data_IF_530517063704
#
_entry.id   IF_530517063704
#
_cell.length_a   1.000
_cell.length_b   1.000
_cell.length_c   1.000
_cell.angle_alpha   90.00
_cell.angle_beta   90.00
_cell.angle_gamma   90.00
#
_symmetry.space_group_name_H-M   'P 1'
#
loop_
_entity.id
_entity.type
_entity.pdbx_description
1 polymer ?
#
# COMPACT_ATOMS: atom_id res chain seq x y z
N UNK A 1 19.63 -2.45 22.73
CA UNK A 1 18.26 -1.88 21.49
C UNK A 1 16.66 -1.62 21.87
N UNK A 2 16.42 -2.00 23.17
CA UNK A 2 15.03 -1.58 24.07
C UNK A 2 15.00 -0.28 24.36
N UNK A 3 16.06 0.56 24.71
CA UNK A 3 15.96 1.60 25.51
C UNK A 3 15.86 2.88 24.29
N UNK A 4 14.55 3.04 23.16
CA UNK A 4 14.15 3.50 22.54
C UNK A 4 13.73 4.89 23.32
N UNK A 5 14.26 6.14 23.49
CA UNK A 5 12.61 7.14 24.05
C UNK A 5 12.55 8.02 22.92
N UNK A 6 11.58 7.36 22.17
CA UNK A 6 10.79 7.51 20.79
C UNK A 6 9.83 8.66 20.95
N UNK A 7 9.17 8.53 22.19
CA UNK A 7 7.79 10.44 22.48
C UNK A 7 8.77 11.50 22.11
N UNK A 8 9.87 11.59 22.77
CA UNK A 8 10.35 13.61 22.29
C UNK A 8 11.00 13.41 20.84
N UNK A 9 11.17 12.21 20.20
CA UNK A 9 11.41 12.28 18.77
C UNK A 9 10.55 12.49 17.75
N UNK A 10 9.32 11.94 17.85
CA UNK A 10 8.36 11.95 17.43
C UNK A 10 7.80 13.33 16.82
N UNK A 11 7.65 14.17 18.05
CA UNK A 11 7.30 15.50 17.51
C UNK A 11 8.05 16.19 16.75
N UNK A 12 9.64 16.04 16.87
CA UNK A 12 10.59 16.49 15.93
C UNK A 12 10.17 16.37 14.25
N UNK A 13 9.87 14.71 14.29
CA UNK A 13 9.38 14.58 12.64
C UNK A 13 8.07 15.17 12.14
N UNK A 14 7.17 15.25 13.14
CA UNK A 14 5.83 15.53 12.54
C UNK A 14 4.99 16.65 13.75
N UNK A 15 4.64 17.70 13.39
CA UNK A 15 3.89 18.87 14.78
C UNK A 15 2.67 17.75 15.04
N UNK A 16 3.23 17.67 16.50
CA UNK A 16 2.04 17.20 17.68
C UNK A 16 1.96 15.58 17.62
N UNK A 17 2.82 14.84 16.63
CA UNK A 17 2.63 13.92 16.50
C UNK A 17 3.12 12.64 17.80
N UNK A 18 2.03 12.38 18.08
CA UNK A 18 2.17 11.63 19.65
C UNK A 18 1.96 9.70 19.22
N UNK A 19 3.25 9.96 19.54
CA UNK A 19 3.36 7.97 19.44
C UNK A 19 2.53 7.30 20.61
N UNK A 20 1.63 6.05 19.44
CA UNK A 20 0.58 5.31 19.91
C UNK A 20 1.81 4.18 20.38
N UNK A 21 0.58 3.14 20.64
CA UNK A 21 0.78 1.76 21.38
C UNK A 21 1.37 1.16 19.47
N UNK A 22 2.86 0.46 20.03
CA UNK A 22 3.57 0.00 19.06
C UNK A 22 4.23 -1.39 19.75
N UNK A 23 4.33 -2.50 18.89
CA UNK A 23 4.85 -3.91 19.00
C UNK A 23 5.95 -4.14 18.34
N UNK A 24 7.04 -4.85 18.69
CA UNK A 24 8.32 -5.05 17.99
C UNK A 24 7.89 -6.57 18.00
N UNK A 25 8.11 -7.55 17.06
CA UNK A 25 7.92 -8.81 16.88
C UNK A 25 8.98 -9.83 16.25
N UNK A 26 9.09 -10.88 16.55
CA UNK A 26 9.65 -11.79 15.89
C UNK A 26 8.88 -13.53 15.75
N UNK A 27 9.44 -14.87 14.64
CA UNK A 27 8.49 -15.62 14.94
C UNK A 27 8.14 -16.36 16.40
N UNK A 28 8.67 -15.78 17.55
CA UNK A 28 8.48 -16.56 18.87
C UNK A 28 7.78 -15.31 19.57
N UNK A 29 8.20 -14.42 19.38
CA UNK A 29 7.46 -13.52 20.84
C UNK A 29 7.30 -12.03 19.76
N UNK A 30 6.70 -11.44 21.08
CA UNK A 30 5.99 -10.16 20.77
C UNK A 30 6.66 -9.03 21.85
N UNK A 31 7.04 -7.95 21.62
CA UNK A 31 7.34 -6.74 22.69
C UNK A 31 6.40 -5.93 22.21
N UNK A 32 5.47 -5.49 23.71
CA UNK A 32 4.38 -4.49 23.33
C UNK A 32 4.92 -3.51 24.26
N UNK A 33 4.47 -2.56 23.65
CA UNK A 33 5.06 -0.57 23.95
C UNK A 33 4.25 0.22 23.72
N UNK A 34 3.59 0.90 25.32
CA UNK A 34 2.99 2.46 24.81
C UNK A 34 1.50 1.56 24.89
N UNK A 35 0.97 0.79 25.57
CA UNK A 35 -0.30 -0.22 25.73
C UNK A 35 -0.93 0.13 26.79
N UNK A 36 -2.00 0.51 27.18
CA UNK A 36 -2.66 0.13 28.61
C UNK A 36 -2.23 -1.21 29.33
N UNK A 37 -1.92 -2.22 28.60
CA UNK A 37 -1.65 -3.62 29.34
C UNK A 37 -0.38 -2.97 29.90
N UNK A 38 0.53 -2.59 29.43
CA UNK A 38 2.32 -1.72 29.81
C UNK A 38 2.09 -1.20 31.07
N UNK A 39 2.57 -1.79 32.28
CA UNK A 39 2.51 -0.72 33.71
C UNK A 39 3.50 -0.01 33.43
N UNK A 40 2.81 0.95 34.09
CA UNK A 40 3.82 2.85 33.84
C UNK A 40 4.97 2.20 34.54
N UNK A 41 5.52 1.33 35.06
CA UNK A 41 6.96 0.93 35.58
C UNK A 41 7.82 0.59 34.96
N UNK A 42 7.08 -0.87 33.69
CA UNK A 42 7.55 -1.02 32.37
C UNK A 42 7.64 -0.75 31.10
N UNK A 43 8.92 -0.72 30.75
CA UNK A 43 8.93 0.20 29.38
C UNK A 43 7.99 -1.17 28.60
N UNK A 44 8.58 -1.86 28.56
CA UNK A 44 7.91 -3.18 27.85
C UNK A 44 7.04 -4.10 28.10
N UNK A 45 6.30 -4.61 27.92
CA UNK A 45 5.79 -6.59 27.80
C UNK A 45 6.27 -7.39 27.15
N UNK A 46 6.46 -8.63 27.07
CA UNK A 46 6.43 -9.70 26.22
C UNK A 46 5.56 -11.00 26.27
N UNK A 47 5.06 -11.44 25.11
CA UNK A 47 4.49 -12.72 24.71
C UNK A 47 4.39 -13.54 23.76
N UNK A 48 4.07 -14.52 23.63
CA UNK A 48 4.41 -15.03 22.72
C UNK A 48 3.35 -14.62 21.22
N UNK A 49 3.80 -14.80 20.35
CA UNK A 49 3.78 -14.42 18.52
C UNK A 49 2.23 -15.18 18.36
N UNK A 50 1.35 -14.02 17.98
CA UNK A 50 0.37 -14.98 17.43
C UNK A 50 0.41 -14.60 15.99
N UNK A 51 -1.33 -15.12 15.27
CA UNK A 51 -1.29 -14.75 14.16
C UNK A 51 -1.78 -13.71 13.85
N UNK A 52 -1.82 -12.53 14.47
CA UNK A 52 -2.53 -11.49 13.91
C UNK A 52 -1.12 -10.40 13.52
N UNK A 53 0.29 -10.90 14.51
CA UNK A 53 1.10 -9.87 13.84
C UNK A 53 1.78 -10.80 13.11
N UNK A 54 1.43 -10.10 11.68
CA UNK A 54 1.97 -10.25 10.12
C UNK A 54 2.18 -8.96 9.69
N UNK A 55 3.25 -8.70 9.08
CA UNK A 55 3.80 -8.03 8.27
C UNK A 55 4.12 -6.41 9.36
N UNK A 56 4.56 -5.29 8.23
CA UNK A 56 4.56 -4.36 8.66
C UNK A 56 2.67 -3.45 8.49
N UNK A 57 2.73 -2.97 10.00
CA UNK A 57 1.15 -2.47 9.57
C UNK A 57 0.94 -1.87 10.90
N UNK A 58 -0.58 -1.54 10.52
CA UNK A 58 -1.67 -1.20 12.16
C UNK A 58 -2.23 -1.54 12.01
N UNK A 59 -2.70 -2.48 13.73
CA UNK A 59 -3.54 -3.19 14.23
C UNK A 59 -4.20 -2.87 15.34
N UNK A 60 -5.67 -3.95 15.85
CA UNK A 60 -6.20 -3.17 16.38
C UNK A 60 -6.21 -4.01 17.79
N UNK A 61 -4.92 -4.18 18.27
CA UNK A 61 -4.56 -5.33 19.37
C UNK A 61 -5.39 -5.11 20.51
N UNK A 62 -6.05 -5.91 21.20
CA UNK A 62 -7.16 -5.22 22.24
C UNK A 62 -7.89 -4.27 22.63
N UNK A 63 -8.47 -3.92 20.55
CA UNK A 63 -8.87 -2.56 20.92
C UNK A 63 -7.97 -1.19 20.63
N UNK A 64 -7.02 -1.39 20.69
CA UNK A 64 -5.96 -0.22 20.61
C UNK A 64 -5.24 -0.11 19.21
N UNK A 65 -5.38 1.24 18.63
CA UNK A 65 -4.29 1.36 17.72
C UNK A 65 -2.99 1.10 17.87
N UNK A 66 -2.45 0.09 17.23
CA UNK A 66 -0.63 -0.57 17.55
C UNK A 66 -0.02 -0.89 16.32
N UNK A 67 0.84 0.03 16.06
CA UNK A 67 1.83 -0.27 15.12
C UNK A 67 2.37 -1.37 15.01
N UNK A 68 2.94 -2.24 14.45
CA UNK A 68 3.36 -3.75 14.64
C UNK A 68 4.42 -3.63 13.12
N UNK A 69 5.89 -4.30 14.05
CA UNK A 69 7.10 -4.52 13.05
C UNK A 69 7.85 -5.48 13.33
N UNK A 70 8.39 -6.64 12.15
CA UNK A 70 8.72 -7.79 12.20
C UNK A 70 10.67 -7.21 12.42
N UNK A 71 10.86 -7.33 13.33
CA UNK A 71 12.71 -7.13 13.52
C UNK A 71 13.42 -7.92 12.86
N UNK A 72 13.04 -9.22 11.98
CA UNK A 72 13.78 -10.19 11.43
C UNK A 72 14.11 -9.24 10.10
N UNK A 73 12.76 -8.48 9.51
CA UNK A 73 13.26 -7.74 7.83
C UNK A 73 14.12 -6.97 8.28
N UNK A 74 15.01 -6.20 9.13
CA UNK A 74 15.85 -4.99 9.06
C UNK A 74 17.08 -5.27 9.72
N UNK A 75 18.05 -5.36 8.61
CA UNK A 75 19.53 -5.66 9.39
C UNK A 75 20.14 -4.45 10.15
N UNK A 76 19.91 -3.65 9.88
CA UNK A 76 20.60 -2.31 10.42
C UNK A 76 19.31 -1.51 11.11
N UNK A 77 19.77 -1.07 12.18
CA UNK A 77 19.47 -0.52 13.44
C UNK A 77 18.20 0.93 12.67
N UNK A 78 19.02 1.67 12.10
CA UNK A 78 18.45 2.56 11.33
C UNK A 78 16.86 2.74 10.73
N UNK A 79 17.32 1.18 10.20
CA UNK A 79 15.84 0.66 9.25
C UNK A 79 15.05 0.45 9.90
N UNK A 80 15.02 -0.52 11.11
CA UNK A 80 13.78 -0.78 11.67
C UNK A 80 13.47 0.53 12.81
N UNK A 81 14.28 1.38 13.17
CA UNK A 81 13.61 2.60 13.54
C UNK A 81 12.36 3.25 13.24
N UNK A 82 13.50 3.30 11.64
CA UNK A 82 12.53 4.25 10.73
C UNK A 82 11.13 3.67 10.42
N UNK A 83 10.85 2.33 10.33
CA UNK A 83 9.63 1.53 9.63
C UNK A 83 8.85 1.93 11.52
N UNK A 84 9.34 1.61 12.40
CA UNK A 84 8.72 2.11 13.82
C UNK A 84 8.40 3.11 13.82
N UNK A 85 9.04 4.19 13.13
CA UNK A 85 8.03 5.75 13.04
C UNK A 85 7.16 5.36 12.08
N UNK A 86 7.40 4.93 10.98
CA UNK A 86 6.10 4.87 9.78
C UNK A 86 5.27 4.05 9.70
N UNK A 87 4.79 2.94 10.43
CA UNK A 87 3.65 2.20 11.06
C UNK A 87 3.08 3.10 12.63
N UNK A 88 3.97 3.51 13.62
CA UNK A 88 3.37 4.53 14.21
C UNK A 88 2.36 5.56 13.72
N UNK A 89 3.23 6.19 12.38
CA UNK A 89 2.62 7.16 11.83
C UNK A 89 1.20 7.02 11.36
N UNK A 90 1.13 5.75 11.00
CA UNK A 90 -0.43 5.27 10.78
C UNK A 90 -1.32 4.74 11.63
N UNK A 91 -0.67 4.47 12.84
CA UNK A 91 -1.19 4.42 14.07
C UNK A 91 -1.99 6.09 13.99
N UNK A 92 -0.71 7.07 14.25
CA UNK A 92 -1.28 8.90 13.99
C UNK A 92 -2.42 9.21 13.26
N UNK A 93 -2.25 8.83 12.01
CA UNK A 93 -3.38 8.85 11.01
C UNK A 93 -4.30 8.25 11.68
N UNK A 94 -4.61 6.92 11.95
CA UNK A 94 -5.48 6.58 12.39
C UNK A 94 -6.24 7.32 13.81
N UNK A 95 -5.71 7.72 15.10
CA UNK A 95 -5.88 8.36 15.85
C UNK A 95 -6.65 9.81 15.52
N UNK A 96 -6.33 10.13 14.33
CA UNK A 96 -6.39 11.73 13.83
C UNK A 96 -7.52 11.66 12.76
N UNK A 97 -8.25 10.34 12.69
CA UNK A 97 -9.41 10.30 12.26
C UNK A 97 -9.32 10.31 10.66
N UNK A 98 -8.27 9.91 10.07
CA UNK A 98 -7.36 10.56 8.36
C UNK A 98 -8.57 9.10 8.17
N UNK A 99 -9.13 9.58 6.74
CA UNK A 99 -9.58 8.85 5.86
C UNK A 99 -10.22 9.02 4.35
N UNK A 100 -8.90 9.50 3.97
CA UNK A 100 -8.38 10.06 2.65
C UNK A 100 -7.92 8.77 1.89
N UNK A 101 -8.45 7.38 2.50
CA UNK A 101 -8.10 6.42 1.75
C UNK A 101 -8.40 6.00 0.66
N UNK A 102 -7.15 5.33 -0.60
CA UNK A 102 -7.36 5.34 -1.54
C UNK A 102 -8.52 3.98 -1.73
N UNK A 103 -9.44 4.01 -2.87
CA UNK A 103 -10.22 2.67 -2.95
C UNK A 103 -9.55 1.77 -3.81
N UNK A 104 -8.72 0.93 -2.82
CA UNK A 104 -7.92 -0.80 -3.36
C UNK A 104 -8.20 -1.65 -4.29
N UNK A 105 -9.89 -1.85 -4.39
CA UNK A 105 -10.71 -2.46 -5.43
C UNK A 105 -10.56 -1.56 -6.75
N UNK A 106 -10.80 -0.48 -6.94
CA UNK A 106 -10.55 0.75 -7.97
C UNK A 106 -8.81 0.32 -8.53
N UNK A 107 -8.29 0.24 -7.62
CA UNK A 107 -6.99 0.28 -7.88
C UNK A 107 -6.54 -1.31 -8.79
N UNK A 108 -7.32 -2.36 -8.56
CA UNK A 108 -7.43 -2.90 -9.55
C UNK A 108 -7.80 -3.49 -10.41
N UNK A 109 -8.47 -2.37 -11.31
CA UNK A 109 -8.74 -1.77 -12.50
C UNK A 109 -8.14 -0.81 -13.28
N UNK A 110 -7.11 -0.17 -12.49
CA UNK A 110 -5.96 0.84 -13.00
C UNK A 110 -5.01 0.84 -14.24
N UNK A 111 -6.17 1.95 -15.31
CA UNK A 111 -5.65 1.57 -16.54
C UNK A 111 -4.03 2.03 -17.39
N UNK A 112 -3.16 0.51 -17.04
CA UNK A 112 -2.29 0.44 -17.69
C UNK A 112 -2.32 0.56 -18.96
N UNK A 113 -2.08 1.85 -19.79
CA UNK A 113 -2.08 2.03 -21.34
C UNK A 113 -0.72 2.90 -21.67
N UNK A 114 -0.19 2.71 -23.00
CA UNK A 114 0.76 3.96 -23.34
C UNK A 114 0.73 5.50 -22.74
N UNK A 115 0.18 5.67 -23.08
CA UNK A 115 -0.44 7.47 -22.84
C UNK A 115 -0.28 7.73 -21.40
N UNK A 116 -0.77 6.82 -20.46
CA UNK A 116 -0.93 6.98 -19.25
C UNK A 116 0.44 7.00 -18.69
N UNK A 117 1.20 6.34 -19.05
CA UNK A 117 2.31 5.51 -18.50
C UNK A 117 3.49 6.55 -18.79
N UNK A 118 3.37 6.99 -20.23
CA UNK A 118 4.41 8.15 -20.79
C UNK A 118 3.98 9.61 -19.83
N UNK A 119 2.98 9.75 -19.70
CA UNK A 119 2.57 10.98 -19.35
C UNK A 119 3.08 10.72 -17.81
N UNK A 120 2.87 9.76 -17.24
CA UNK A 120 3.51 9.50 -15.61
C UNK A 120 4.70 9.89 -15.14
N UNK A 121 5.47 9.23 -16.28
CA UNK A 121 6.94 9.08 -16.24
C UNK A 121 7.20 10.28 -16.39
N UNK A 122 7.02 11.46 -17.18
CA UNK A 122 7.27 13.11 -17.23
C UNK A 122 7.11 13.76 -16.01
N UNK A 123 5.99 13.16 -15.64
CA UNK A 123 5.17 14.44 -14.15
C UNK A 123 6.25 13.68 -13.11
N UNK A 124 6.48 12.81 -12.83
CA UNK A 124 7.28 11.97 -11.69
C UNK A 124 9.14 12.31 -11.94
N UNK A 125 9.19 12.45 -13.01
CA UNK A 125 10.41 13.77 -13.41
C UNK A 125 10.70 14.84 -13.38
N UNK A 126 9.72 15.56 -13.72
CA UNK A 126 9.30 16.69 -13.55
C UNK A 126 9.50 17.35 -11.99
N UNK A 127 8.67 16.56 -11.30
CA UNK A 127 8.73 16.20 -9.48
C UNK A 127 10.11 16.45 -8.98
N UNK A 128 11.10 15.06 -9.43
CA UNK A 128 12.07 14.53 -8.77
C UNK A 128 13.72 16.09 -9.21
N UNK A 129 13.30 16.28 -10.40
CA UNK A 129 14.11 17.66 -10.77
C UNK A 129 13.40 19.16 -9.57
N UNK A 130 12.17 19.28 -9.99
CA UNK A 130 12.09 20.01 -9.02
C UNK A 130 12.27 20.37 -7.47
N UNK A 131 12.18 18.58 -6.65
CA UNK A 131 12.91 18.27 -5.46
C UNK A 131 14.50 18.98 -5.51
N UNK A 132 14.78 18.72 -6.31
CA UNK A 132 16.77 18.99 -6.16
C UNK A 132 16.92 19.99 -6.61
N UNK A 133 16.23 21.08 -7.27
CA UNK A 133 16.13 22.54 -8.44
C UNK A 133 16.80 23.65 -7.15
N UNK A 134 17.87 24.43 -6.81
CA UNK A 134 17.93 25.54 -6.10
C UNK A 134 17.51 26.66 -6.50
N UNK A 135 17.77 26.43 -8.06
CA UNK A 135 17.16 28.43 -8.68
C UNK A 135 15.94 28.27 -8.00
N UNK A 136 14.97 29.52 -7.91
CA UNK A 136 13.63 29.53 -7.62
C UNK A 136 12.98 29.28 -8.85
N UNK A 137 13.22 30.01 -9.74
CA UNK A 137 12.54 30.23 -11.05
C UNK A 137 12.82 28.52 -11.92
N UNK A 138 13.48 28.14 -11.30
CA UNK A 138 13.37 27.04 -12.30
C UNK A 138 13.11 25.76 -11.81
N UNK A 139 13.02 25.90 -10.40
CA UNK A 139 12.15 25.03 -9.38
C UNK A 139 10.50 25.34 -10.03
N UNK A 140 10.44 26.49 -9.89
CA UNK A 140 8.72 26.82 -10.35
C UNK A 140 8.47 26.07 -11.61
N UNK A 141 9.14 26.52 -12.56
CA UNK A 141 9.17 25.98 -14.10
C UNK A 141 8.81 24.53 -14.13
N UNK A 142 10.14 23.46 -13.10
CA UNK A 142 9.40 21.93 -13.12
C UNK A 142 8.41 21.25 -12.51
N UNK A 143 8.05 22.58 -11.46
CA UNK A 143 6.39 22.03 -10.67
C UNK A 143 5.35 22.81 -11.75
N UNK A 144 5.56 23.58 -12.18
CA UNK A 144 4.54 23.49 -13.50
C UNK A 144 4.44 23.03 -14.73
N UNK A 145 5.40 22.52 -15.09
CA UNK A 145 5.55 21.08 -16.11
C UNK A 145 4.79 19.95 -15.47
N UNK A 146 5.19 19.39 -13.83
CA UNK A 146 4.91 18.54 -13.33
C UNK A 146 3.10 18.84 -13.43
N UNK A 147 2.42 19.70 -12.50
CA UNK A 147 1.19 19.94 -12.69
C UNK A 147 0.49 20.10 -13.86
N UNK A 148 1.04 20.81 -14.78
CA UNK A 148 0.06 20.58 -16.34
C UNK A 148 0.23 19.72 -17.16
N UNK A 149 1.21 18.13 -16.57
CA UNK A 149 1.54 16.98 -17.09
C UNK A 149 0.20 16.25 -16.29
N UNK A 150 0.07 16.58 -14.91
CA UNK A 150 -0.80 15.49 -14.18
C UNK A 150 -1.80 16.00 -14.40
N UNK A 151 -2.46 17.32 -14.48
CA UNK A 151 -3.87 18.27 -14.71
C UNK A 151 -4.25 17.83 -16.13
N UNK A 152 -3.04 16.95 -17.04
CA UNK A 152 -3.66 16.58 -18.37
C UNK A 152 -3.46 14.90 -18.33
N UNK A 153 -2.84 14.22 -17.51
CA UNK A 153 -3.42 12.85 -16.87
C UNK A 153 -4.47 12.59 -16.75
N UNK A 154 -5.06 13.66 -15.86
CA UNK A 154 -6.25 13.38 -15.44
C UNK A 154 -7.37 13.57 -16.35
N UNK A 155 -7.04 13.86 -17.31
CA UNK A 155 -7.95 14.13 -18.58
C UNK A 155 -8.37 12.56 -19.32
N UNK A 156 -7.11 12.20 -18.91
CA UNK A 156 -6.84 10.60 -19.86
C UNK A 156 -7.36 9.33 -18.83
N UNK A 157 -7.13 9.55 -17.24
CA UNK A 157 -7.44 8.28 -16.30
C UNK A 157 -8.53 8.66 -15.91
N UNK A 158 -9.52 9.95 -15.95
CA UNK A 158 -10.02 10.36 -14.68
C UNK A 158 -10.21 9.96 -13.54
N UNK A 159 -11.09 9.52 -12.63
CA UNK A 159 -11.43 9.03 -11.08
C UNK A 159 -9.35 8.13 -10.61
N UNK A 160 -9.56 7.57 -11.51
CA UNK A 160 -8.09 6.57 -11.27
C UNK A 160 -6.86 7.60 -10.96
N UNK A 161 -6.74 8.52 -11.41
CA UNK A 161 -5.97 9.83 -10.20
C UNK A 161 -6.13 10.08 -9.17
N UNK A 162 -7.66 9.90 -8.71
CA UNK A 162 -7.65 10.27 -7.31
C UNK A 162 -7.45 9.00 -6.59
N UNK A 163 -7.15 7.65 -7.06
CA UNK A 163 -6.55 6.49 -6.40
C UNK A 163 -4.87 7.02 -6.17
N UNK A 164 -4.23 7.50 -6.80
CA UNK A 164 -3.15 7.62 -6.80
C UNK A 164 -2.92 8.87 -5.43
N UNK A 165 -3.87 9.92 -5.50
CA UNK A 165 -3.48 10.79 -4.63
C UNK A 165 -3.45 10.49 -3.46
N UNK A 166 -5.20 9.75 -3.23
CA UNK A 166 -5.21 9.00 -1.98
C UNK A 166 -3.71 8.34 -1.51
N UNK A 167 -3.25 7.28 -2.08
CA UNK A 167 -2.03 6.67 -1.78
C UNK A 167 -1.37 7.54 -1.27
N UNK A 168 -0.59 8.88 -2.06
CA UNK A 168 0.15 9.79 -1.93
C UNK A 168 0.27 10.64 -0.60
N UNK A 169 -1.17 11.00 -0.56
CA UNK A 169 -1.74 11.41 0.68
C UNK A 169 -1.55 10.47 2.19
N UNK A 170 -1.81 9.49 1.64
CA UNK A 170 -1.51 8.36 3.40
C UNK A 170 0.16 7.98 3.27
N UNK A 171 0.82 7.63 2.34
CA UNK A 171 1.95 7.33 2.58
C UNK A 171 3.37 7.79 2.66
N UNK A 172 2.79 8.89 1.77
CA UNK A 172 3.52 10.18 1.50
C UNK A 172 4.04 11.43 2.92
N UNK A 173 3.45 10.93 3.42
CA UNK A 173 3.38 11.57 4.97
C UNK A 173 4.43 10.49 6.35
N UNK A 174 4.04 9.65 6.03
CA UNK A 174 4.55 8.38 6.61
C UNK A 174 5.79 8.25 6.08
N UNK A 175 6.04 8.56 5.02
CA UNK A 175 7.34 8.17 4.30
C UNK A 175 8.13 9.16 4.85
N UNK A 176 7.88 10.79 4.71
CA UNK A 176 8.49 11.86 5.46
C UNK A 176 8.85 11.49 6.59
N UNK A 177 7.89 10.98 7.35
CA UNK A 177 8.55 10.76 8.99
C UNK A 177 9.54 9.93 8.82
N UNK A 178 9.30 8.83 8.41
CA UNK A 178 10.36 7.80 8.24
C UNK A 178 12.20 8.26 7.35
N UNK A 179 11.24 8.77 6.27
CA UNK A 179 13.19 9.50 5.90
C UNK A 179 13.94 10.68 7.05
N UNK A 180 12.75 10.91 8.12
CA UNK A 180 13.52 11.96 9.35
C UNK A 180 13.54 11.03 10.19
N UNK A 181 13.13 10.25 10.57
CA UNK A 181 13.79 9.07 11.61
C UNK A 181 14.82 8.22 11.12
N UNK A 182 15.20 7.86 9.61
CA UNK A 182 16.39 7.20 8.87
C UNK A 182 17.36 7.51 8.99
N UNK A 183 16.96 9.63 8.84
CA UNK A 183 17.86 10.67 8.78
C UNK A 183 18.77 11.19 10.06
N UNK A 184 17.77 10.94 11.45
CA UNK A 184 18.70 10.99 12.95
C UNK A 184 19.45 9.81 12.98
N UNK A 185 19.05 8.69 12.63
CA UNK A 185 19.40 7.51 13.24
C UNK A 185 20.79 7.14 12.55
N UNK A 186 21.10 7.91 11.16
CA UNK A 186 22.04 7.15 10.39
C UNK A 186 23.18 8.57 10.17
N UNK A 187 24.43 8.45 9.89
CA UNK A 187 25.63 9.10 9.90
C UNK A 187 25.61 9.86 8.10
N UNK A 188 24.46 8.97 7.37
CA UNK A 188 24.71 9.87 5.97
C UNK A 188 24.11 11.85 6.40
N UNK A 189 24.42 12.37 5.36
CA UNK A 189 23.95 13.69 4.93
C UNK A 189 22.27 13.49 4.71
N UNK A 190 21.64 14.59 5.27
CA UNK A 190 20.32 14.58 4.55
C UNK A 190 20.25 14.90 3.01
N UNK A 191 20.54 15.58 2.48
CA UNK A 191 20.84 15.55 1.18
C UNK A 191 20.81 14.09 0.36
N UNK A 192 21.66 13.41 1.42
CA UNK A 192 22.19 11.45 0.58
C UNK A 192 20.88 10.79 0.66
N UNK A 193 20.11 11.05 1.74
CA UNK A 193 18.70 9.87 2.61
C UNK A 193 17.81 10.25 1.74
N UNK A 194 17.36 12.14 1.07
CA UNK A 194 16.42 12.46 0.29
C UNK A 194 16.48 12.03 -1.00
N UNK A 195 18.38 11.79 -1.75
CA UNK A 195 18.26 11.03 -2.85
C UNK A 195 17.64 9.69 -3.04
N UNK A 196 18.03 8.79 -2.19
CA UNK A 196 17.91 7.77 -1.83
C UNK A 196 16.41 7.02 -1.61
N UNK A 197 15.68 8.11 -0.56
CA UNK A 197 14.19 7.90 -0.79
C UNK A 197 13.41 8.52 -2.27
N UNK A 198 14.03 9.30 -2.99
CA UNK A 198 13.34 9.88 -4.36
C UNK A 198 14.08 8.74 -5.75
N UNK A 199 14.95 8.35 -5.63
CA UNK A 199 15.24 7.71 -6.56
C UNK A 199 14.41 6.76 -7.33
N UNK A 200 13.06 6.12 -6.53
CA UNK A 200 12.24 5.46 -7.43
C UNK A 200 11.47 6.41 -7.99
N UNK A 201 11.26 7.78 -8.16
CA UNK A 201 10.64 8.67 -9.11
C UNK A 201 10.97 8.45 -10.38
N UNK A 202 12.62 7.82 -10.66
CA UNK A 202 13.47 7.67 -11.67
C UNK A 202 13.40 6.57 -12.77
N UNK A 203 12.35 5.84 -11.50
CA UNK A 203 12.50 4.50 -11.86
C UNK A 203 11.42 4.28 -12.88
N UNK A 204 11.29 3.64 -13.85
CA UNK A 204 10.43 3.74 -15.29
C UNK A 204 9.39 2.66 -15.14
N UNK A 205 10.15 0.98 -14.52
CA UNK A 205 10.29 -0.32 -14.87
C UNK A 205 9.17 -0.20 -13.65
N UNK A 206 9.78 -0.26 -12.36
CA UNK A 206 8.89 0.07 -10.74
C UNK A 206 7.49 0.84 -10.99
N UNK A 207 7.83 1.84 -11.99
CA UNK A 207 6.42 2.98 -11.91
C UNK A 207 5.22 1.83 -12.67
N UNK A 208 5.40 1.50 -13.35
CA UNK A 208 4.43 0.46 -14.37
C UNK A 208 4.22 -0.58 -13.39
N UNK A 209 5.19 -1.85 -13.21
CA UNK A 209 5.30 -3.23 -12.65
C UNK A 209 4.42 -2.82 -10.79
N UNK A 210 4.67 -1.75 -10.35
CA UNK A 210 4.23 -1.36 -8.68
C UNK A 210 3.73 -0.17 -8.74
N UNK A 211 2.75 0.10 -9.31
CA UNK A 211 1.99 1.29 -8.78
C UNK A 211 1.84 2.02 -7.87
N UNK A 212 1.42 1.23 -7.24
CA UNK A 212 0.98 1.30 -4.96
C UNK A 212 2.47 1.62 -4.60
N UNK A 213 3.10 0.97 -4.56
CA UNK A 213 4.73 1.82 -4.01
C UNK A 213 5.32 2.62 -4.65
N UNK A 214 5.33 2.85 -6.37
CA UNK A 214 5.49 3.80 -6.82
C UNK A 214 5.22 4.84 -6.27
N UNK A 215 4.21 4.88 -5.63
CA UNK A 215 3.41 6.27 -5.70
C UNK A 215 4.35 6.97 -4.29
N UNK A 216 4.91 5.94 -3.18
CA UNK A 216 5.25 6.61 -1.72
C UNK A 216 6.30 7.83 -2.24
N UNK A 217 7.29 7.59 -2.89
CA UNK A 217 8.31 8.42 -3.10
C UNK A 217 7.44 9.84 -3.90
N UNK A 218 6.49 9.65 -4.31
CA UNK A 218 6.13 10.87 -4.93
C UNK A 218 4.88 11.59 -3.86
N UNK A 219 4.57 11.11 -3.05
CA UNK A 219 3.73 11.53 -2.12
C UNK A 219 4.63 12.20 -1.20
N UNK A 220 5.95 11.56 -1.08
CA UNK A 220 7.21 12.28 -0.21
C UNK A 220 7.45 13.63 -0.59
N UNK A 221 7.75 13.34 -1.67
CA UNK A 221 8.55 14.32 -2.78
C UNK A 221 7.51 15.48 -2.29
N UNK A 222 6.37 15.79 -2.94
CA UNK A 222 5.67 16.53 -2.24
C UNK A 222 5.10 17.22 -0.94
N UNK A 223 5.26 16.34 -0.08
CA UNK A 223 5.52 16.60 1.21
C UNK A 223 6.84 17.36 1.71
N UNK A 224 7.90 17.45 1.19
CA UNK A 224 9.36 17.84 1.07
C UNK A 224 9.04 19.21 0.42
N UNK A 225 8.18 19.30 -1.01
CA UNK A 225 7.83 20.80 -1.28
C UNK A 225 7.09 21.50 -0.89
N UNK A 226 6.05 20.99 -0.55
CA UNK A 226 5.03 21.69 0.81
C UNK A 226 5.56 22.47 1.53
N UNK A 227 7.13 21.76 2.27
CA UNK A 227 7.82 22.45 3.66
C UNK A 227 8.62 24.32 3.12
N UNK A 228 8.65 23.59 1.88
CA UNK A 228 9.46 25.18 0.94
C UNK A 228 7.71 25.95 0.56
N UNK A 229 7.14 25.41 0.10
CA UNK A 229 5.93 26.47 -0.84
C UNK A 229 5.18 26.97 0.65
N UNK A 230 4.82 25.94 1.28
CA UNK A 230 3.54 26.31 2.35
C UNK A 230 4.35 25.78 3.80
N UNK A 231 5.26 26.23 4.73
CA UNK A 231 5.96 25.75 5.97
C UNK A 231 5.11 25.22 7.12
N UNK A 232 3.69 25.99 7.12
CA UNK A 232 2.57 25.32 8.55
C UNK A 232 1.30 24.71 7.52
N UNK A 233 1.86 23.94 6.42
CA UNK A 233 1.11 23.05 6.02
C UNK A 233 0.48 21.62 6.79
N UNK A 234 1.26 20.90 7.91
CA UNK A 234 1.29 20.20 8.49
C UNK A 234 0.31 20.02 9.56
N UNK A 235 0.05 21.72 9.97
CA UNK A 235 -1.01 22.10 11.10
C UNK A 235 -2.21 21.53 10.83
N UNK A 236 -3.03 22.13 10.10
CA UNK A 236 -3.99 21.82 8.97
C UNK A 236 -4.19 20.68 8.05
N UNK A 237 -3.18 19.92 8.16
CA UNK A 237 -3.30 18.26 7.43
C UNK A 237 -4.27 17.29 7.64
N UNK A 238 -4.04 17.60 8.82
CA UNK A 238 -5.81 16.30 9.11
C UNK A 238 -7.07 16.70 9.15
N UNK A 239 -7.01 18.35 9.48
CA UNK A 239 -8.57 18.76 9.58
C UNK A 239 -9.28 19.21 8.12
N UNK A 240 -8.39 19.18 6.75
CA UNK A 240 -8.53 19.21 5.48
C UNK A 240 -8.77 18.20 4.79
N UNK A 241 -9.76 17.87 3.95
CA UNK A 241 -9.64 17.30 2.91
C UNK A 241 -9.11 17.45 1.79
N UNK A 242 -8.05 18.56 1.75
CA UNK A 242 -7.10 17.83 0.35
C UNK A 242 -6.39 17.54 0.80
N UNK A 243 -6.18 16.40 -0.31
CA UNK A 243 -4.53 15.81 -0.71
C UNK A 243 -3.63 16.47 -0.76
N UNK A 244 -2.24 15.75 -0.52
CA UNK A 244 -1.30 16.66 -0.79
C UNK A 244 -0.54 17.28 -2.21
N UNK A 245 -1.15 16.60 -2.87
CA UNK A 245 -1.05 17.21 -4.11
C UNK A 245 -1.78 18.60 -4.23
N UNK A 246 -3.05 17.90 -3.80
CA UNK A 246 -4.26 19.51 -4.04
C UNK A 246 -3.58 20.70 -3.03
N UNK A 247 -2.83 20.38 -1.76
CA UNK A 247 -1.94 21.18 -0.98
C UNK A 247 -1.01 22.25 -1.46
N UNK A 248 0.07 20.98 -2.13
CA UNK A 248 1.27 21.86 -3.00
C UNK A 248 0.69 22.58 -4.16
N UNK A 249 -0.98 22.45 -4.96
CA UNK A 249 -0.89 23.14 -5.77
C UNK A 249 -1.62 24.28 -5.55
N UNK A 250 -2.07 24.37 -4.43
CA UNK A 250 -2.53 25.68 -3.50
C UNK A 250 -1.78 26.51 -3.38
N UNK A 251 -0.66 26.33 -2.76
CA UNK A 251 0.09 26.82 -2.25
C UNK A 251 1.41 26.99 -3.55
N UNK A 252 1.52 26.34 -4.47
CA UNK A 252 2.27 27.03 -6.05
C UNK A 252 1.17 27.82 -6.36
N UNK A 253 -0.06 28.92 -6.03
CA UNK A 253 -0.76 29.15 -7.44
C UNK A 253 -0.97 28.98 -8.55
N UNK A 254 -1.05 27.19 -8.58
CA UNK A 254 -1.07 26.97 -10.13
C UNK A 254 -2.01 27.73 -10.68
N UNK A 255 -1.56 27.97 -12.18
CA UNK A 255 -2.19 28.71 -13.28
C UNK A 255 -2.26 27.97 -14.44
N UNK A 256 -3.35 28.15 -15.30
CA UNK A 256 -3.57 27.63 -16.99
C UNK A 256 -2.31 26.31 -17.36
N UNK A 257 -2.78 25.28 -17.57
CA UNK A 257 -2.03 24.32 -18.28
C UNK A 257 -1.22 25.08 -19.28
N UNK A 258 -0.23 24.78 -19.52
CA UNK A 258 0.85 24.43 -20.61
C UNK A 258 1.55 23.60 -20.88
N UNK A 259 0.89 22.66 -21.72
CA UNK A 259 1.23 20.89 -21.76
C UNK A 259 2.86 21.21 -22.39
N UNK A 260 3.67 20.16 -21.78
CA UNK A 260 4.81 20.27 -22.26
C UNK A 260 4.48 19.21 -23.60
N UNK A 261 5.75 19.00 -24.36
CA UNK A 261 5.83 17.89 -25.33
C UNK A 261 5.78 16.42 -24.67
N UNK A 262 4.84 15.23 -25.31
CA UNK A 262 4.94 14.28 -24.57
C UNK A 262 5.69 13.69 -25.85
N UNK A 263 7.06 12.97 -25.38
CA UNK A 263 7.72 12.22 -26.38
C UNK A 263 7.18 10.78 -26.33
N UNK A 264 6.83 9.95 -27.40
CA UNK A 264 7.00 8.66 -27.26
C UNK A 264 8.20 7.93 -26.68
N UNK A 265 8.10 6.56 -25.92
CA UNK A 265 9.20 5.87 -25.16
C UNK A 265 9.06 4.70 -25.93
N UNK A 266 9.97 4.15 -26.29
CA UNK A 266 9.94 2.76 -26.76
C UNK A 266 9.95 2.19 -25.39
N UNK A 267 10.63 2.33 -24.42
CA UNK A 267 11.21 1.78 -23.23
C UNK A 267 9.72 1.35 -22.49
N UNK A 268 9.10 2.27 -22.53
CA UNK A 268 8.08 2.28 -21.62
C UNK A 268 7.00 1.04 -22.25
N UNK A 269 6.24 1.00 -23.44
CA UNK A 269 6.20 0.09 -24.68
C UNK A 269 6.62 -1.60 -24.02
N UNK A 270 8.04 -1.33 -24.12
CA UNK A 270 8.49 -2.83 -23.50
C UNK A 270 8.15 -3.00 -22.06
N UNK A 271 7.91 -1.93 -21.01
CA UNK A 271 8.01 -2.77 -20.10
C UNK A 271 6.46 -2.87 -19.75
N UNK A 272 5.48 -2.21 -20.33
CA UNK A 272 3.84 -2.46 -20.55
C UNK A 272 3.96 -3.91 -21.09
N UNK A 273 4.38 -4.30 -22.18
CA UNK A 273 4.48 -5.44 -22.52
C UNK A 273 4.66 -6.31 -21.79
N UNK A 274 6.02 -6.58 -21.05
CA UNK A 274 6.47 -7.67 -19.65
C UNK A 274 5.49 -7.32 -18.57
N UNK A 275 4.96 -6.09 -18.07
CA UNK A 275 4.03 -6.38 -16.72
C UNK A 275 2.96 -6.94 -17.69
N UNK A 276 2.40 -7.32 -18.85
CA UNK A 276 1.20 -7.73 -19.16
C UNK A 276 1.71 -9.40 -18.80
N UNK A 277 2.99 -9.97 -20.21
CA UNK A 277 3.62 -11.42 -20.08
C UNK A 277 3.55 -11.54 -18.82
N UNK A 278 4.42 -11.04 -17.73
CA UNK A 278 4.50 -11.70 -16.60
C UNK A 278 3.63 -11.90 -15.67
N UNK A 279 2.58 -11.02 -15.57
CA UNK A 279 0.59 -11.49 -14.42
C UNK A 279 -0.03 -12.36 -15.13
N UNK A 280 0.40 -12.44 -16.54
CA UNK A 280 -0.12 -14.05 -17.31
C UNK A 280 0.49 -15.14 -16.81
N UNK A 281 1.77 -14.89 -16.79
CA UNK A 281 2.46 -16.18 -16.34
C UNK A 281 2.61 -16.58 -15.20
N UNK A 282 2.73 -15.95 -13.63
CA UNK A 282 2.08 -15.85 -12.37
C UNK A 282 0.85 -16.62 -12.22
N UNK A 283 -0.29 -15.92 -13.55
CA UNK A 283 -1.59 -16.76 -13.12
C UNK A 283 -1.73 -18.02 -13.75
N UNK A 284 -1.17 -18.73 -14.95
CA UNK A 284 -0.82 -20.04 -15.58
C UNK A 284 0.33 -20.65 -14.79
N UNK A 285 1.19 -20.02 -13.83
CA UNK A 285 1.68 -20.59 -12.68
C UNK A 285 1.06 -20.92 -11.70
N UNK A 286 0.23 -20.55 -11.58
CA UNK A 286 -0.99 -21.02 -9.96
C UNK A 286 -1.82 -21.76 -10.62
N UNK A 287 -2.35 -21.81 -11.98
CA UNK A 287 -3.33 -22.50 -12.39
C UNK A 287 -2.91 -24.36 -12.65
N UNK A 288 -1.70 -24.35 -13.09
CA UNK A 288 -0.74 -25.34 -13.12
C UNK A 288 0.06 -26.43 -11.57
N UNK A 289 -0.12 -25.60 -10.43
CA UNK A 289 0.16 -25.80 -9.28
C UNK A 289 -0.17 -27.26 -9.02
N UNK A 290 0.20 -28.52 -8.20
CA UNK A 290 -0.03 -29.61 -7.80
C UNK A 290 -0.61 -29.30 -6.68
N UNK A 291 -1.72 -30.03 -6.35
CA UNK A 291 -2.79 -30.00 -5.04
C UNK A 291 -3.97 -30.10 -5.84
N UNK A 292 -5.03 -29.78 -4.77
CA UNK A 292 -6.73 -30.32 -5.13
C UNK A 292 -7.24 -28.81 -5.54
N UNK A 293 -7.39 -28.81 -6.84
CA UNK A 293 -8.25 -27.56 -7.43
C UNK A 293 -9.69 -28.24 -6.98
N UNK A 294 -9.88 -26.43 -6.49
CA UNK A 294 -11.68 -26.47 -5.72
C UNK A 294 -11.89 -25.04 -6.52
N UNK A 295 -13.49 -25.19 -6.75
CA UNK A 295 -14.00 -23.43 -7.20
C UNK A 295 -14.95 -23.56 -6.39
N UNK A 296 -14.84 -22.31 -5.49
CA UNK A 296 -16.40 -22.02 -4.50
C UNK A 296 -16.70 -20.78 -5.21
N UNK A 297 -18.18 -21.10 -5.36
CA UNK A 297 -19.35 -19.98 -5.93
C UNK A 297 -19.99 -19.19 -4.85
N UNK A 298 -20.52 -18.35 -5.28
CA UNK A 298 -21.83 -17.53 -4.51
C UNK A 298 -21.06 -16.53 -3.99
N UNK A 299 -19.85 -15.95 -3.92
CA UNK A 299 -18.95 -15.14 -3.15
C UNK A 299 -19.58 -13.96 -3.67
N UNK A 300 -20.19 -12.52 -2.92
CA UNK A 300 -20.70 -11.62 -3.00
C UNK A 300 -19.95 -10.52 -2.77
N UNK A 301 -18.67 -10.76 -2.26
CA UNK A 301 -18.00 -9.37 -1.48
C UNK A 301 -16.55 -9.57 -0.87
N UNK A 302 -15.77 -8.84 -1.36
CA UNK A 302 -14.13 -8.97 -0.95
C UNK A 302 -14.00 -7.86 0.51
N UNK A 303 -14.01 -8.57 1.59
CA UNK A 303 -13.57 -7.45 2.42
C UNK A 303 -12.56 -6.98 3.06
N UNK A 304 -11.42 -7.74 2.26
CA UNK A 304 -10.24 -7.61 2.52
C UNK A 304 -9.11 -8.20 2.08
N UNK A 305 -7.87 -7.91 1.69
CA UNK A 305 -6.83 -7.87 0.77
C UNK A 305 -5.46 -7.46 1.46
N UNK A 306 -4.48 -7.97 0.87
CA UNK A 306 -3.02 -7.04 0.69
C UNK A 306 -2.82 -6.43 -1.07
N UNK A 307 -3.04 -4.89 -0.49
CA UNK A 307 -3.24 -4.36 -2.40
C UNK A 307 -1.52 -4.40 -2.94
N UNK A 308 -0.67 -4.54 -1.90
CA UNK A 308 0.84 -5.07 -2.92
C UNK A 308 0.88 -6.57 -3.93
N UNK A 309 0.05 -7.38 -3.23
CA UNK A 309 0.18 -8.78 -3.24
C UNK A 309 -0.68 -9.20 -4.53
N UNK A 310 -1.30 -8.64 -5.47
CA UNK A 310 -2.37 -9.09 -6.15
C UNK A 310 -1.71 -8.65 -7.91
N UNK A 311 -1.89 -9.89 -8.64
CA UNK A 311 -1.46 -10.32 -10.20
C UNK A 311 -3.36 -10.22 -10.67
N UNK A 312 -2.54 -9.00 -11.63
CA UNK A 312 -4.43 -9.04 -12.71
C UNK A 312 -4.32 -8.66 -14.08
N UNK A 313 -4.93 -9.97 -14.65
CA UNK A 313 -4.49 -9.65 -16.28
C UNK A 313 -6.25 -10.07 -16.57
N UNK A 314 -7.03 -9.44 -17.50
CA UNK A 314 -8.06 -9.99 -17.57
C UNK A 314 -9.09 -9.41 -16.84
N UNK A 315 -10.01 -11.05 -16.36
CA UNK A 315 -10.86 -11.30 -15.60
C UNK A 315 -10.75 -11.60 -14.28
N UNK A 316 -9.43 -11.42 -13.95
CA UNK A 316 -8.58 -12.80 -13.18
C UNK A 316 -8.32 -11.60 -11.86
N UNK A 317 -7.39 -12.29 -10.70
CA UNK A 317 -6.91 -10.92 -10.03
C UNK A 317 -6.40 -12.66 -9.02
N UNK A 318 -5.20 -12.66 -8.67
CA UNK A 318 -4.66 -13.55 -8.35
C UNK A 318 -4.25 -13.04 -6.74
N UNK A 319 -4.76 -13.17 -5.41
CA UNK A 319 -3.91 -12.68 -4.29
C UNK A 319 -2.90 -13.76 -3.70
N UNK A 320 -2.42 -13.33 -3.31
CA UNK A 320 -1.06 -14.16 -3.28
C UNK A 320 -0.72 -14.57 -1.99
N UNK A 321 -0.89 -13.65 -0.98
CA UNK A 321 -1.20 -13.98 0.75
C UNK A 321 -1.79 -13.91 0.71
N UNK A 322 -3.07 -13.06 1.20
CA UNK A 322 -4.42 -13.40 1.54
C UNK A 322 -5.44 -12.80 1.10
N UNK A 323 -6.83 -13.15 1.53
CA UNK A 323 -8.17 -12.80 1.00
C UNK A 323 -9.35 -12.96 1.73
N UNK A 324 -9.97 -11.82 2.41
CA UNK A 324 -11.20 -11.57 3.42
C UNK A 324 -12.44 -11.98 2.21
N UNK A 325 -13.41 -12.45 2.25
CA UNK A 325 -14.29 -12.66 2.00
C UNK A 325 -15.92 -12.90 2.74
N UNK A 326 -16.86 -12.01 2.17
CA UNK A 326 -18.35 -12.35 2.87
C UNK A 326 -18.73 -13.60 2.19
N UNK A 327 -19.16 -15.06 3.09
CA UNK A 327 -20.04 -15.99 2.93
C UNK A 327 -20.56 -16.24 3.97
N UNK A 328 -21.85 -16.83 3.49
CA UNK A 328 -23.20 -16.86 4.39
C UNK A 328 -23.12 -16.31 5.31
N UNK A 329 -23.12 -14.55 5.22
CA UNK A 329 -23.02 -13.87 6.39
C UNK A 329 -22.11 -13.97 7.36
N UNK A 330 -21.00 -14.77 6.97
CA UNK A 330 -19.53 -14.35 8.06
C UNK A 330 -18.46 -13.95 7.11
N UNK A 331 -17.64 -13.47 7.71
CA UNK A 331 -16.48 -12.73 7.03
C UNK A 331 -15.31 -14.13 7.22
N UNK A 332 -15.04 -14.58 5.96
CA UNK A 332 -13.95 -16.23 5.84
C UNK A 332 -12.18 -15.31 5.48
N UNK A 333 -11.26 -16.07 6.51
CA UNK A 333 -10.05 -15.56 5.57
C UNK A 333 -9.25 -16.97 5.10
N UNK A 334 -8.75 -16.63 3.84
CA UNK A 334 -7.81 -17.40 3.28
C UNK A 334 -6.42 -16.84 3.46
N UNK A 335 -5.74 -17.55 4.21
CA UNK A 335 -4.14 -17.20 4.34
C UNK A 335 -3.20 -18.14 3.34
N UNK A 336 -3.55 -18.04 2.16
CA UNK A 336 -3.05 -18.56 1.03
C UNK A 336 -3.35 -17.97 -0.34
N UNK A 337 -2.84 -18.16 -1.53
CA UNK A 337 -2.70 -17.73 -2.94
C UNK A 337 -3.98 -17.69 -3.30
N UNK A 338 -5.05 -17.14 -3.59
CA UNK A 338 -6.39 -17.39 -3.93
C UNK A 338 -6.78 -16.54 -5.51
N UNK A 339 -7.19 -17.22 -6.22
CA UNK A 339 -7.58 -16.54 -7.78
C UNK A 339 -9.03 -16.76 -8.04
N UNK A 340 -9.29 -15.34 -7.85
CA UNK A 340 -10.70 -14.38 -8.27
C UNK A 340 -11.00 -14.38 -9.63
N UNK A 341 -11.93 -15.07 -9.89
CA UNK A 341 -12.27 -14.97 -11.46
C UNK A 341 -14.04 -13.81 -11.91
N UNK A 342 -13.24 -12.59 -11.85
CA UNK A 342 -14.98 -11.64 -12.46
C UNK A 342 -15.70 -12.32 -13.56
N UNK A 343 -16.65 -11.68 -13.67
CA UNK A 343 -17.46 -11.82 -14.88
C UNK A 343 -16.68 -10.82 -16.15
N UNK A 344 -17.27 -10.42 -17.19
CA UNK A 344 -16.34 -10.37 -18.33
C UNK A 344 -16.35 -8.52 -18.48
N UNK A 345 -17.82 -8.26 -17.53
CA UNK A 345 -17.96 -6.74 -17.43
C UNK A 345 -16.76 -6.30 -16.18
N UNK A 346 -16.61 -6.87 -14.96
CA UNK A 346 -16.04 -6.81 -14.05
C UNK A 346 -16.81 -6.48 -13.30
N UNK A 347 -18.51 -6.47 -12.93
CA UNK A 347 -19.57 -6.33 -12.13
C UNK A 347 -19.18 -7.61 -11.08
N UNK A 348 -19.27 -8.46 -11.38
CA UNK A 348 -19.15 -9.58 -10.08
C UNK A 348 -18.03 -10.86 -9.76
N UNK A 349 -18.27 -11.07 -9.03
CA UNK A 349 -17.51 -12.30 -8.59
C UNK A 349 -18.28 -13.55 -8.90
N UNK A 350 -17.38 -14.26 -10.13
CA UNK A 350 -17.90 -15.52 -10.93
C UNK A 350 -17.07 -16.58 -9.29
N UNK A 351 -16.23 -16.55 -9.38
CA UNK A 351 -15.64 -17.81 -8.16
C UNK A 351 -14.54 -17.66 -7.67
N UNK A 352 -14.26 -18.02 -6.91
CA UNK A 352 -12.79 -18.64 -5.87
C UNK A 352 -12.60 -19.86 -6.48
N UNK A 353 -11.03 -19.72 -6.85
CA UNK A 353 -10.07 -20.93 -7.29
C UNK A 353 -8.90 -20.99 -6.27
N UNK A 354 -8.95 -22.09 -5.61
CA UNK A 354 -8.10 -22.19 -4.67
C UNK A 354 -7.08 -23.81 -5.13
N UNK A 355 -6.37 -23.62 -4.74
CA UNK A 355 -5.34 -25.17 -4.51
C UNK A 355 -5.40 -25.82 -3.13
N UNK A 356 -5.97 -26.71 -2.70
CA UNK A 356 -5.72 -27.74 -1.61
C UNK A 356 -4.20 -28.74 -1.10
N UNK A 357 -3.88 -28.70 -0.41
CA UNK A 357 -2.78 -29.56 -0.22
C UNK A 357 -3.49 -31.45 -0.18
N UNK A 358 -5.32 -31.36 0.42
CA UNK A 358 -5.88 -32.11 0.22
C UNK A 358 -7.40 -31.67 0.31
N UNK A 359 -7.75 -33.00 0.04
CA UNK A 359 -9.49 -33.21 -0.63
C UNK A 359 -10.41 -32.48 0.67
N UNK A 360 -11.23 -31.88 0.17
CA UNK A 360 -12.47 -31.82 1.07
C UNK A 360 -12.94 -32.68 2.15
N UNK A 361 -12.62 -32.46 3.52
CA UNK A 361 -13.36 -33.29 4.22
C UNK A 361 -14.78 -33.19 4.44
N UNK A 362 -15.63 -34.21 3.86
CA UNK A 362 -17.29 -34.30 3.98
C UNK A 362 -17.79 -34.74 5.37
N UNK A 363 -18.74 -33.85 6.25
CA UNK A 363 -18.82 -33.87 7.20
C UNK A 363 -20.63 -34.71 7.04
N UNK A 364 -21.57 -34.04 6.11
CA UNK A 364 -22.52 -34.49 5.78
C UNK A 364 -22.77 -33.57 4.56
N UNK A 365 -24.57 -33.19 3.89
CA UNK A 365 -24.30 -33.05 2.50
C UNK A 365 -24.02 -31.45 2.63
N UNK A 366 -24.02 -30.84 3.47
CA UNK A 366 -23.99 -29.25 3.45
C UNK A 366 -22.45 -28.89 3.88
N UNK A 367 -22.12 -29.40 4.61
CA UNK A 367 -20.73 -28.91 5.50
C UNK A 367 -19.24 -30.12 5.38
N UNK A 368 -18.41 -29.24 4.86
CA UNK A 368 -17.22 -29.70 4.18
C UNK A 368 -15.67 -28.73 5.13
N UNK A 369 -14.75 -29.38 5.27
CA UNK A 369 -13.55 -28.74 6.01
C UNK A 369 -12.58 -28.81 4.82
N UNK A 370 -12.61 -27.12 4.87
CA UNK A 370 -10.95 -27.43 3.24
C UNK A 370 -10.00 -27.29 4.17
N UNK A 371 -8.75 -27.88 4.29
CA UNK A 371 -7.80 -27.71 4.45
C UNK A 371 -7.06 -26.43 4.52
N UNK A 372 -6.48 -25.90 5.97
CA UNK A 372 -5.88 -24.78 6.44
C UNK A 372 -6.86 -23.48 6.15
N UNK A 373 -8.48 -23.98 6.23
CA UNK A 373 -9.42 -22.73 5.97
C UNK A 373 -10.48 -22.78 6.74
N UNK A 374 -10.76 -23.55 7.04
CA UNK A 374 -11.96 -24.22 8.33
C UNK A 374 -13.39 -24.93 7.41
N UNK A 375 -14.46 -24.65 8.42
CA UNK A 375 -15.62 -25.51 8.12
C UNK A 375 -16.37 -24.33 7.27
N UNK A 376 -17.00 -24.40 6.00
CA UNK A 376 -17.63 -24.23 4.94
C UNK A 376 -18.95 -24.80 4.48
N UNK A 377 -19.84 -23.96 4.92
CA UNK A 377 -21.36 -24.62 4.60
C UNK A 377 -21.47 -24.44 3.12
N UNK A 378 -22.27 -24.96 2.52
CA UNK A 378 -22.72 -25.16 0.65
C UNK A 378 -22.80 -26.94 0.23
N UNK A 379 -23.05 -26.88 -1.19
CA UNK A 379 -23.40 -27.35 -2.09
C UNK A 379 -21.89 -27.46 -2.60
N UNK A 380 -21.51 -29.10 -2.36
CA UNK A 380 -20.45 -29.36 -2.88
C UNK A 380 -20.58 -30.62 -4.20
N UNK A 381 -20.14 -30.49 -5.41
CA UNK A 381 -20.34 -31.19 -6.57
C UNK A 381 -19.03 -31.75 -7.05
N UNK A 382 -18.83 -33.04 -6.37
CA UNK A 382 -17.30 -34.00 -6.81
C UNK A 382 -17.04 -34.07 -8.06
N UNK A 383 -18.08 -34.08 -8.98
CA UNK A 383 -17.85 -34.19 -10.68
C UNK A 383 -17.22 -32.76 -10.85
N UNK A 384 -16.93 -31.65 -10.43
CA UNK A 384 -16.73 -30.32 -11.16
C UNK A 384 -15.82 -30.11 -10.37
N UNK A 385 -15.33 -30.44 -8.69
CA UNK A 385 -14.86 -29.76 -7.48
C UNK A 385 -15.35 -28.53 -7.38
N UNK A 386 -16.42 -28.35 -7.42
CA UNK A 386 -17.38 -27.00 -7.06
C UNK A 386 -17.73 -27.03 -5.76
N UNK A 387 -17.87 -25.67 -4.95
CA UNK A 387 -18.49 -25.41 -3.83
C UNK A 387 -18.80 -24.76 -3.91
N UNK A 388 -20.46 -24.47 -4.02
CA UNK A 388 -21.60 -23.21 -3.93
C UNK A 388 -21.85 -23.03 -2.65
N UNK A 389 -21.70 -21.79 -2.14
CA UNK A 389 -21.81 -21.22 -0.70
C UNK A 389 -23.19 -20.44 -0.95
N UNK A 390 -24.10 -19.89 -0.12
CA UNK A 390 -25.19 -18.92 -0.41
C UNK A 390 -24.88 -17.79 -0.44
#
# INVERSE_FOLDING_TARGET
>A
MLQMNLSHTAESYWPRFSLAAYALYDDDTVYLFNHPLVQKEVNFISFPSTKEFMGDTLILYEGVPTAIVHMDRYERFQSLYSMVMHESFHAYQYIQEEHRFPDEVQGMTYPLNGENAQIRQLERMALHDALFERNTEEKRARLQTFFSLREHRRTVIGDFLDYELKIETIEGPAWYVELKAYAHQSACSYESVVKKYSEQLLDKKNSIHRLRGSCYSSGLAICLLLDEFSPSWKETFFTSNQTVYDLLKVAFHYNVPKLPSIPTDTEIESYIAEAHQTRIAEINSFLKQSGYHILIKGITKIKGFDPMNVVISANRRLHKTFLKVEMNDDIVLFQQPVLVEYADNQSKIVALHLVLDQRPIIHNENTFTLDGIGVITGIYDDSTHTLTVK
#
